data_IF_723995984758
#
_entry.id   IF_723995984758
#
_cell.length_a   1.000
_cell.length_b   1.000
_cell.length_c   1.000
_cell.angle_alpha   90.00
_cell.angle_beta   90.00
_cell.angle_gamma   90.00
#
_symmetry.space_group_name_H-M   'P 1'
#
loop_
_entity.id
_entity.type
_entity.pdbx_description
1 polymer ?
#
# COMPACT_ATOMS: atom_id res chain seq x y z
N UNK A 1 14.74 -24.57 -14.73
CA UNK A 1 14.24 -24.02 -12.99
C UNK A 1 13.39 -23.64 -12.63
N UNK A 2 12.91 -22.43 -13.42
CA UNK A 2 11.72 -21.81 -13.38
C UNK A 2 9.94 -22.49 -13.09
N UNK A 3 10.05 -23.40 -13.56
CA UNK A 3 8.58 -23.60 -13.69
C UNK A 3 7.96 -24.03 -11.93
N UNK A 4 8.76 -24.46 -10.97
CA UNK A 4 8.40 -24.81 -9.90
C UNK A 4 7.77 -23.69 -8.67
N UNK A 5 8.02 -22.07 -9.15
CA UNK A 5 7.41 -21.58 -8.50
C UNK A 5 6.71 -20.37 -9.08
N UNK A 6 6.05 -20.60 -9.84
CA UNK A 6 5.27 -19.49 -10.99
C UNK A 6 4.12 -19.88 -10.53
N UNK A 7 3.23 -18.21 -10.57
CA UNK A 7 1.91 -18.77 -10.34
C UNK A 7 0.89 -18.73 -11.81
N UNK A 8 -0.35 -19.31 -11.73
CA UNK A 8 -0.91 -19.50 -12.85
C UNK A 8 -2.56 -19.50 -12.73
N UNK A 9 -3.04 -18.45 -13.09
CA UNK A 9 -4.45 -18.31 -12.84
C UNK A 9 -4.86 -18.82 -14.22
N UNK A 10 -6.02 -18.85 -14.54
CA UNK A 10 -6.61 -19.99 -15.98
C UNK A 10 -8.39 -19.93 -16.06
N UNK A 11 -8.60 -18.53 -16.90
CA UNK A 11 -10.19 -18.65 -16.49
C UNK A 11 -11.32 -18.58 -15.34
N UNK A 12 -10.27 -18.24 -13.90
CA UNK A 12 -10.55 -17.74 -12.87
C UNK A 12 -11.66 -17.33 -12.70
N UNK A 13 -12.98 -17.65 -12.12
CA UNK A 13 -13.93 -16.97 -11.21
C UNK A 13 -14.59 -17.35 -10.36
N UNK A 14 -15.27 -16.01 -9.49
CA UNK A 14 -15.58 -16.11 -8.28
C UNK A 14 -16.84 -15.41 -8.18
N UNK A 15 -18.15 -16.05 -7.70
CA UNK A 15 -19.32 -15.58 -7.25
C UNK A 15 -19.81 -15.68 -5.93
N UNK A 16 -20.24 -15.14 -5.10
CA UNK A 16 -21.11 -14.76 -3.52
C UNK A 16 -22.31 -14.42 -4.10
N UNK A 17 -23.03 -15.76 -4.45
CA UNK A 17 -24.76 -15.47 -4.39
C UNK A 17 -24.86 -14.73 -6.40
N UNK A 18 -25.36 -13.43 -5.69
CA UNK A 18 -25.04 -12.82 -7.35
C UNK A 18 -24.50 -12.08 -7.71
N UNK A 19 -23.51 -11.34 -6.88
CA UNK A 19 -22.35 -10.62 -6.74
C UNK A 19 -21.00 -11.57 -7.72
N UNK A 20 -20.91 -11.12 -8.91
CA UNK A 20 -19.46 -11.27 -9.45
C UNK A 20 -18.22 -10.92 -8.78
N UNK A 21 -17.35 -10.96 -8.14
CA UNK A 21 -16.45 -10.58 -7.01
C UNK A 21 -14.89 -10.86 -8.47
N UNK A 22 -14.97 -11.72 -9.22
CA UNK A 22 -13.38 -11.96 -10.13
C UNK A 22 -14.33 -12.85 -11.45
N UNK A 23 -14.43 -12.35 -12.52
CA UNK A 23 -14.63 -12.85 -13.63
C UNK A 23 -13.63 -13.27 -15.11
N UNK A 24 -13.52 -14.60 -14.99
CA UNK A 24 -12.50 -15.30 -16.08
C UNK A 24 -10.96 -14.62 -16.33
N UNK A 25 -10.28 -14.63 -15.16
CA UNK A 25 -9.41 -13.53 -15.35
C UNK A 25 -7.83 -14.52 -15.52
N UNK A 26 -7.53 -14.77 -15.82
CA UNK A 26 -6.22 -15.36 -16.22
C UNK A 26 -4.94 -14.38 -16.31
N UNK A 27 -3.87 -15.46 -15.76
CA UNK A 27 -2.49 -14.39 -15.54
C UNK A 27 -1.36 -15.29 -15.16
N UNK A 28 -0.24 -14.96 -14.97
CA UNK A 28 1.05 -15.74 -14.59
C UNK A 28 1.83 -14.69 -14.12
N UNK A 29 2.18 -15.00 -12.65
CA UNK A 29 3.58 -14.35 -12.14
C UNK A 29 4.48 -15.54 -12.05
N UNK A 30 5.75 -14.44 -12.48
CA UNK A 30 7.23 -15.26 -12.78
C UNK A 30 8.26 -15.61 -11.67
N UNK A 31 8.79 -15.99 -11.30
CA UNK A 31 10.04 -15.78 -10.30
C UNK A 31 10.70 -14.97 -10.96
N UNK A 32 11.54 -14.47 -10.01
CA UNK A 32 12.49 -13.23 -10.24
C UNK A 32 12.25 -11.72 -10.10
N UNK A 33 10.85 -11.54 -10.16
CA UNK A 33 10.03 -10.10 -10.51
C UNK A 33 9.58 -9.84 -9.62
N UNK A 34 9.20 -8.83 -9.34
CA UNK A 34 7.90 -8.46 -7.61
C UNK A 34 6.96 -7.79 -9.03
N UNK A 35 5.92 -8.24 -9.09
CA UNK A 35 4.75 -8.18 -10.20
C UNK A 35 3.32 -7.63 -9.14
N UNK A 36 3.06 -6.67 -9.41
CA UNK A 36 2.36 -5.69 -8.76
C UNK A 36 0.87 -6.08 -9.24
N UNK A 37 -0.02 -6.56 -8.65
CA UNK A 37 -1.44 -6.45 -8.67
C UNK A 37 -2.27 -5.32 -8.17
N UNK A 38 -2.26 -4.43 -9.12
CA UNK A 38 -3.04 -3.03 -9.20
C UNK A 38 -4.83 -3.39 -9.89
N UNK A 39 -5.32 -2.14 -8.82
CA UNK A 39 -6.94 -1.92 -9.23
C UNK A 39 -7.15 -1.39 -8.13
N UNK A 40 -8.56 -0.87 -8.13
CA UNK A 40 -9.10 -0.24 -6.87
C UNK A 40 -10.16 -0.91 -5.73
N UNK A 41 -10.04 -0.77 -4.37
CA UNK A 41 -10.72 -1.40 -3.83
C UNK A 41 -12.56 -2.05 -4.45
N UNK A 42 -12.35 -2.98 -3.95
CA UNK A 42 -13.14 -4.09 -4.16
C UNK A 42 -13.05 -4.40 -5.75
N UNK A 43 -11.80 -4.49 -6.53
CA UNK A 43 -11.91 -4.43 -8.00
C UNK A 43 -11.57 -6.31 -8.06
N UNK A 44 -11.11 -6.89 -6.76
CA UNK A 44 -11.06 -8.39 -6.85
C UNK A 44 -9.95 -9.16 -6.25
N UNK A 45 -8.63 -8.05 -6.19
CA UNK A 45 -7.82 -8.07 -5.79
C UNK A 45 -7.54 -9.57 -4.19
N UNK A 46 -7.92 -9.12 -3.16
CA UNK A 46 -7.74 -10.06 -1.89
C UNK A 46 -8.64 -11.22 -2.26
N UNK A 47 -9.80 -11.39 -3.34
CA UNK A 47 -10.20 -12.25 -3.28
C UNK A 47 -9.80 -13.51 -4.37
N UNK A 48 -9.48 -12.33 -5.51
CA UNK A 48 -7.57 -13.63 -6.12
C UNK A 48 -6.63 -14.34 -5.34
N UNK A 49 -6.53 -13.59 -4.55
CA UNK A 49 -5.61 -13.34 -3.40
C UNK A 49 -5.40 -14.83 -2.50
N UNK A 50 -6.78 -15.12 -2.33
CA UNK A 50 -7.66 -15.88 -1.05
C UNK A 50 -7.80 -17.22 -2.00
N UNK A 51 -8.28 -17.13 -3.44
CA UNK A 51 -8.71 -18.24 -4.12
C UNK A 51 -6.76 -18.89 -5.02
N UNK A 52 -5.88 -18.18 -5.14
CA UNK A 52 -4.66 -18.71 -5.02
C UNK A 52 -4.27 -19.60 -3.78
N UNK A 53 -4.48 -18.87 -2.65
CA UNK A 53 -4.28 -19.60 -1.28
C UNK A 53 -5.22 -20.91 -0.95
N UNK A 54 -6.04 -21.03 -1.85
CA UNK A 54 -6.85 -22.58 -1.64
C UNK A 54 -8.09 -21.82 -0.35
N UNK A 55 -8.03 -20.60 0.11
CA UNK A 55 -8.77 -20.03 1.13
C UNK A 55 -10.52 -20.27 0.99
N UNK A 56 -10.31 -19.17 -0.77
CA UNK A 56 -11.40 -19.90 -1.33
C UNK A 56 -11.73 -20.48 -2.67
N UNK A 57 -12.51 -21.52 -2.83
CA UNK A 57 -12.73 -22.02 -4.02
C UNK A 57 -13.43 -21.59 -5.11
N UNK A 58 -12.46 -21.06 -6.51
CA UNK A 58 -13.41 -20.82 -7.51
C UNK A 58 -14.33 -21.07 -8.17
N UNK A 59 -15.31 -20.49 -8.55
CA UNK A 59 -16.64 -20.63 -9.25
C UNK A 59 -16.27 -21.53 -10.35
N UNK A 60 -15.45 -20.91 -10.94
CA UNK A 60 -15.10 -21.92 -12.36
C UNK A 60 -13.57 -21.63 -12.39
N UNK A 61 -12.97 -22.10 -13.69
CA UNK A 61 -11.41 -21.63 -13.83
C UNK A 61 -10.27 -22.54 -12.40
N UNK A 62 -9.08 -22.43 -12.72
CA UNK A 62 -7.91 -22.38 -11.75
C UNK A 62 -7.13 -22.05 -11.59
N UNK A 63 -6.58 -22.24 -10.53
CA UNK A 63 -4.85 -21.52 -10.06
C UNK A 63 -4.01 -22.44 -9.56
N UNK A 64 -2.87 -22.27 -10.24
CA UNK A 64 -1.70 -23.37 -10.00
C UNK A 64 -0.65 -22.57 -9.07
N UNK A 65 0.09 -23.13 -8.64
CA UNK A 65 1.75 -22.87 -7.67
C UNK A 65 2.73 -23.95 -8.13
N UNK A 66 3.65 -23.75 -9.45
CA UNK A 66 4.55 -24.70 -9.41
C UNK A 66 3.26 -26.45 -10.43
N UNK A 67 2.50 -25.37 -11.23
CA UNK A 67 1.59 -26.49 -11.23
C UNK A 67 0.51 -27.26 -10.59
N UNK A 68 0.56 -27.29 -9.33
CA UNK A 68 -0.05 -27.43 -8.40
C UNK A 68 -1.06 -26.51 -7.73
N UNK A 69 -2.73 -27.16 -7.40
CA UNK A 69 -3.34 -26.19 -6.48
C UNK A 69 -2.52 -26.62 -4.95
N UNK A 70 -2.89 -24.65 -4.27
CA UNK A 70 -1.98 -25.04 -3.41
C UNK A 70 -2.23 -26.03 -2.51
N UNK A 71 -4.11 -26.38 -2.06
CA UNK A 71 -3.99 -27.20 -1.39
C UNK A 71 -3.36 -28.56 -1.23
N UNK A 72 -2.74 -28.86 -2.66
CA UNK A 72 -1.66 -30.38 -2.64
C UNK A 72 -0.94 -30.18 -2.89
N UNK A 73 0.16 -29.10 -2.66
CA UNK A 73 1.29 -28.67 -2.57
C UNK A 73 1.79 -29.27 -1.33
N UNK A 74 2.42 -30.09 -1.01
CA UNK A 74 3.55 -30.77 0.34
C UNK A 74 4.33 -29.78 1.11
N UNK A 75 4.33 -29.71 2.18
CA UNK A 75 4.45 -29.13 3.30
C UNK A 75 4.50 -26.98 2.29
N UNK A 76 2.85 -26.74 2.47
CA UNK A 76 3.11 -25.25 1.81
C UNK A 76 3.53 -24.21 2.52
N UNK A 77 3.68 -24.18 4.16
CA UNK A 77 4.44 -23.13 4.79
C UNK A 77 5.72 -22.71 4.33
N UNK A 78 6.53 -23.79 3.61
CA UNK A 78 7.57 -23.85 3.27
C UNK A 78 7.66 -23.66 1.90
N UNK A 79 6.66 -23.53 0.82
CA UNK A 79 6.63 -23.35 -0.28
C UNK A 79 6.07 -21.54 -0.90
N UNK A 80 4.88 -21.23 0.57
CA UNK A 80 4.13 -20.01 -0.09
C UNK A 80 4.12 -19.52 1.34
N UNK A 81 4.64 -18.22 1.29
CA UNK A 81 4.45 -17.76 2.50
C UNK A 81 3.41 -15.94 2.02
N UNK A 82 2.17 -15.61 2.95
CA UNK A 82 0.98 -14.69 2.31
C UNK A 82 0.86 -14.16 3.85
N UNK A 83 0.68 -12.98 2.92
CA UNK A 83 0.20 -11.92 3.94
C UNK A 83 -1.00 -11.12 3.82
N UNK A 84 -1.90 -11.75 3.94
CA UNK A 84 -3.71 -11.44 3.79
C UNK A 84 -4.34 -10.17 4.81
N UNK A 85 -3.49 -10.34 6.14
CA UNK A 85 -4.37 -9.59 6.93
C UNK A 85 -3.49 -9.05 8.37
N UNK A 86 -2.23 -8.08 8.48
CA UNK A 86 -2.05 -7.97 9.53
C UNK A 86 -2.04 -7.61 10.99
N UNK A 87 -3.66 -7.67 10.75
CA UNK A 87 -4.41 -7.92 12.12
C UNK A 87 -5.13 -9.39 12.65
N UNK A 88 -4.53 -10.15 12.04
CA UNK A 88 -4.64 -11.84 11.88
C UNK A 88 -4.04 -12.77 12.89
N UNK A 89 -3.28 -11.46 14.14
CA UNK A 89 -2.51 -11.69 14.79
C UNK A 89 -3.62 -11.98 16.36
N UNK A 90 -3.51 -12.65 16.80
CA UNK A 90 -4.07 -13.05 17.96
C UNK A 90 -3.28 -12.00 19.04
N UNK A 91 -3.82 -11.02 19.91
CA UNK A 91 -3.64 -10.03 20.72
C UNK A 91 -2.84 -10.06 21.79
N UNK A 92 -3.50 -11.12 22.26
CA UNK A 92 -2.80 -11.99 23.93
C UNK A 92 -1.50 -12.52 23.82
N UNK A 93 -1.14 -12.99 22.39
CA UNK A 93 0.29 -13.53 22.21
C UNK A 93 1.75 -13.04 22.08
N UNK A 94 2.94 -12.93 22.22
CA UNK A 94 3.68 -11.95 21.88
C UNK A 94 4.14 -12.34 20.80
N UNK A 95 4.93 -11.53 19.84
CA UNK A 95 5.36 -11.78 18.89
C UNK A 95 6.19 -13.08 18.39
N UNK A 96 7.27 -13.40 19.42
CA UNK A 96 8.15 -14.86 19.24
C UNK A 96 6.81 -15.93 19.61
N UNK A 97 5.94 -15.54 20.53
CA UNK A 97 5.12 -16.81 20.97
C UNK A 97 4.11 -17.16 19.31
N UNK A 98 3.68 -16.59 19.02
CA UNK A 98 3.19 -16.13 18.15
C UNK A 98 3.92 -17.11 16.48
N UNK A 99 5.02 -16.58 16.09
CA UNK A 99 5.81 -17.13 15.33
C UNK A 99 6.16 -18.63 15.62
N UNK A 100 6.51 -18.98 16.39
CA UNK A 100 6.61 -19.96 17.59
C UNK A 100 5.71 -20.78 17.39
N UNK A 101 4.45 -20.76 17.41
CA UNK A 101 3.33 -21.84 17.38
C UNK A 101 2.97 -22.24 16.17
N UNK A 102 3.35 -20.63 14.94
CA UNK A 102 3.18 -21.23 13.00
C UNK A 102 4.26 -22.03 13.13
N UNK A 103 5.63 -21.99 13.67
CA UNK A 103 6.72 -22.91 13.30
C UNK A 103 6.54 -24.06 13.28
N UNK A 104 6.07 -24.67 15.14
CA UNK A 104 5.40 -25.69 15.24
C UNK A 104 5.08 -26.40 14.76
N UNK A 105 3.62 -25.66 14.24
CA UNK A 105 2.53 -26.28 12.69
C UNK A 105 3.30 -26.79 11.93
N UNK A 106 4.12 -26.03 11.34
CA UNK A 106 4.59 -26.62 9.96
C UNK A 106 6.06 -26.92 10.41
N UNK A 107 6.47 -27.74 11.59
CA UNK A 107 8.02 -28.48 11.39
C UNK A 107 9.07 -27.57 10.89
N UNK A 108 8.92 -26.30 11.65
CA UNK A 108 10.40 -25.28 10.85
C UNK A 108 10.68 -25.29 12.63
N UNK A 109 11.93 -25.51 12.40
CA UNK A 109 12.74 -25.17 13.80
C UNK A 109 12.94 -24.02 14.34
N UNK A 110 12.38 -23.61 15.81
CA UNK A 110 12.94 -22.58 16.51
C UNK A 110 13.67 -21.29 15.98
N UNK A 111 14.26 -21.84 16.08
CA UNK A 111 15.46 -20.81 15.57
C UNK A 111 15.62 -19.90 14.55
N UNK A 112 14.79 -20.51 13.38
CA UNK A 112 13.76 -19.37 12.59
C UNK A 112 13.29 -18.43 12.79
N UNK A 113 12.61 -18.45 13.59
CA UNK A 113 11.69 -17.77 14.31
C UNK A 113 12.40 -16.49 14.78
N UNK A 114 13.39 -16.92 15.55
CA UNK A 114 14.39 -15.50 15.95
C UNK A 114 15.19 -14.90 14.28
N UNK A 115 15.52 -15.31 13.48
CA UNK A 115 16.06 -14.90 12.37
C UNK A 115 15.04 -14.31 11.81
N UNK A 116 13.77 -14.56 11.39
CA UNK A 116 12.93 -14.00 10.99
C UNK A 116 12.19 -12.32 11.52
N UNK A 117 12.43 -12.30 13.03
CA UNK A 117 12.39 -11.23 14.12
C UNK A 117 13.65 -10.58 13.79
N UNK A 118 14.56 -10.92 13.57
CA UNK A 118 15.74 -10.33 13.13
C UNK A 118 15.59 -9.24 11.76
N UNK A 119 15.15 -10.10 10.56
CA UNK A 119 14.52 -9.41 9.61
C UNK A 119 14.07 -8.68 9.48
N UNK A 120 12.50 -8.65 10.48
CA UNK A 120 12.22 -7.25 10.08
C UNK A 120 11.95 -6.66 11.25
N UNK A 121 13.05 -6.78 12.29
CA UNK A 121 13.32 -5.49 13.62
C UNK A 121 12.75 -5.53 14.37
N UNK A 122 11.75 -6.97 14.54
CA UNK A 122 11.18 -6.89 15.96
C UNK A 122 11.66 -7.96 17.38
N UNK A 123 13.02 -8.26 17.54
CA UNK A 123 14.00 -8.62 18.04
C UNK A 123 13.79 -8.11 19.59
N UNK A 124 13.61 -6.82 20.05
CA UNK A 124 13.37 -5.80 21.14
C UNK A 124 12.57 -6.00 21.46
N UNK A 125 11.03 -6.45 20.50
CA UNK A 125 9.79 -6.29 21.04
C UNK A 125 9.10 -7.57 21.16
N UNK A 126 10.00 -8.67 20.59
CA UNK A 126 10.32 -10.16 20.29
C UNK A 126 8.73 -10.89 21.68
N UNK A 127 9.00 -10.00 22.56
CA UNK A 127 8.38 -10.73 24.01
C UNK A 127 7.04 -9.72 24.17
N UNK A 128 6.95 -8.40 23.55
CA UNK A 128 5.80 -7.89 24.15
C UNK A 128 4.87 -8.03 23.70
N UNK A 129 3.18 -8.69 24.13
CA UNK A 129 2.12 -8.48 23.30
C UNK A 129 1.83 -8.06 22.50
N UNK A 130 0.67 -8.34 21.30
CA UNK A 130 0.87 -8.06 19.93
C UNK A 130 -0.01 -6.79 19.72
N UNK A 131 -0.59 -6.81 20.84
CA UNK A 131 -1.98 -6.31 21.17
C UNK A 131 -1.46 -4.85 20.93
N UNK A 132 -0.69 -4.75 21.94
CA UNK A 132 -0.01 -3.27 22.48
C UNK A 132 1.07 -2.54 20.62
N UNK A 133 1.02 -3.57 20.12
CA UNK A 133 1.60 -3.30 18.53
C UNK A 133 1.09 -2.05 17.65
N UNK A 134 1.56 -1.18 17.26
CA UNK A 134 1.26 0.03 16.14
C UNK A 134 1.02 -0.77 15.20
N UNK A 135 0.26 -0.47 14.04
CA UNK A 135 -0.06 -0.72 13.03
C UNK A 135 1.09 -1.62 11.64
N UNK A 136 2.25 -0.67 11.60
CA UNK A 136 3.60 -0.91 11.24
C UNK A 136 4.43 -2.34 12.10
N UNK A 137 4.30 -2.21 13.29
CA UNK A 137 5.00 -3.79 13.91
C UNK A 137 3.76 -5.14 13.41
N UNK A 138 2.45 -4.63 13.59
CA UNK A 138 1.50 -5.33 13.47
C UNK A 138 1.73 -6.29 11.85
N UNK A 139 2.15 -5.41 10.84
CA UNK A 139 2.43 -5.26 9.29
C UNK A 139 3.99 -6.38 9.10
N UNK A 140 5.13 -6.35 10.26
CA UNK A 140 6.34 -6.22 10.13
C UNK A 140 6.14 -7.87 10.80
N UNK A 141 5.31 -7.96 11.70
CA UNK A 141 4.88 -9.30 12.36
C UNK A 141 4.11 -10.72 11.17
N UNK A 142 3.23 -9.63 10.22
CA UNK A 142 2.76 -10.31 9.55
C UNK A 142 3.51 -10.64 8.06
N UNK A 143 4.69 -10.12 7.72
CA UNK A 143 5.61 -10.24 6.62
C UNK A 143 6.78 -11.40 7.36
N UNK A 144 7.03 -11.21 8.73
CA UNK A 144 7.81 -12.27 10.00
C UNK A 144 7.36 -13.77 9.35
N UNK A 145 6.06 -13.88 9.46
CA UNK A 145 5.21 -15.39 9.22
C UNK A 145 5.14 -15.51 7.80
N UNK A 146 4.88 -14.34 7.28
CA UNK A 146 5.21 -14.82 5.45
C UNK A 146 6.34 -15.42 5.73
N UNK A 147 7.67 -15.00 6.09
CA UNK A 147 8.86 -15.47 5.44
C UNK A 147 9.35 -16.86 6.47
N UNK A 148 8.93 -17.07 7.62
CA UNK A 148 8.92 -18.07 8.65
C UNK A 148 9.43 -19.51 8.10
N UNK A 149 8.72 -19.65 6.91
CA UNK A 149 9.19 -21.18 5.78
C UNK A 149 10.43 -21.36 5.10
N UNK A 150 11.06 -19.73 5.04
CA UNK A 150 11.48 -19.64 3.69
C UNK A 150 11.23 -20.14 2.39
N UNK A 151 9.92 -19.28 1.92
CA UNK A 151 9.03 -20.10 0.58
C UNK A 151 9.74 -19.39 -0.34
N UNK A 152 9.36 -20.19 -1.51
CA UNK A 152 10.29 -19.70 -2.78
C UNK A 152 9.05 -18.66 -3.55
N UNK A 153 7.83 -18.48 -3.10
CA UNK A 153 6.62 -17.58 -3.52
C UNK A 153 6.27 -16.88 -2.04
N UNK A 154 5.62 -15.48 -2.57
CA UNK A 154 5.47 -14.99 -1.57
C UNK A 154 4.11 -13.97 -2.14
N UNK A 155 2.96 -14.32 -1.32
CA UNK A 155 2.02 -12.80 -1.67
C UNK A 155 1.86 -11.84 -0.42
N UNK A 156 1.77 -10.77 -0.81
CA UNK A 156 1.40 -9.65 0.29
C UNK A 156 0.12 -8.77 -0.01
N UNK A 157 -1.21 -8.67 0.46
CA UNK A 157 -2.13 -8.00 0.21
C UNK A 157 -2.00 -6.50 0.73
N UNK A 158 -1.72 -5.33 0.15
CA UNK A 158 -1.22 -4.28 0.90
C UNK A 158 -0.13 -4.27 1.76
N UNK A 159 0.67 -4.56 1.71
CA UNK A 159 1.82 -4.37 2.85
C UNK A 159 2.12 -3.21 3.01
N UNK A 160 2.01 -2.35 2.38
CA UNK A 160 2.63 -1.23 2.53
C UNK A 160 1.64 -0.12 3.10
N UNK A 161 0.62 0.01 3.24
CA UNK A 161 -0.45 0.17 4.03
C UNK A 161 -0.67 0.34 5.39
N UNK A 162 -0.60 1.51 5.61
CA UNK A 162 -0.55 1.91 6.99
C UNK A 162 0.98 2.42 7.75
N UNK A 163 1.85 2.32 6.94
CA UNK A 163 3.21 2.24 7.56
C UNK A 163 3.87 3.49 7.36
N UNK A 164 4.43 3.94 7.95
CA UNK A 164 5.63 5.22 7.84
C UNK A 164 6.67 5.04 6.10
N UNK A 165 6.83 5.98 6.19
CA UNK A 165 8.11 6.43 4.87
C UNK A 165 8.97 5.64 4.65
N UNK A 166 9.73 5.13 6.33
CA UNK A 166 10.44 4.86 6.34
C UNK A 166 10.00 2.99 6.19
N UNK A 167 8.71 2.91 6.81
CA UNK A 167 8.11 1.43 6.98
C UNK A 167 7.94 0.99 5.51
N UNK A 168 7.57 1.85 4.95
CA UNK A 168 7.58 1.76 3.03
C UNK A 168 8.66 1.09 2.01
N UNK A 169 9.39 2.30 2.19
CA UNK A 169 10.55 1.60 1.56
C UNK A 169 11.54 0.48 2.51
N UNK A 170 11.88 0.30 3.65
CA UNK A 170 11.87 -1.17 4.09
C UNK A 170 11.54 -2.38 3.35
N UNK A 171 9.55 -2.09 3.35
CA UNK A 171 9.08 -3.14 2.67
C UNK A 171 8.99 -3.40 1.53
N UNK A 172 9.59 -2.68 0.62
CA UNK A 172 9.34 -2.37 -1.02
C UNK A 172 11.51 -3.07 -1.35
N UNK A 173 12.18 -2.55 -0.14
CA UNK A 173 13.91 -2.70 -0.32
C UNK A 173 13.37 -4.95 -0.12
N UNK A 174 12.92 -4.88 1.03
CA UNK A 174 12.86 -6.32 1.17
C UNK A 174 11.96 -7.47 -0.47
N UNK A 175 11.06 -6.33 -0.59
CA UNK A 175 10.23 -7.23 -1.41
C UNK A 175 11.55 -7.80 -3.15
N UNK A 176 12.47 -6.51 -3.73
CA UNK A 176 13.34 -6.41 -4.47
C UNK A 176 14.16 -7.48 -4.10
N UNK A 177 14.47 -7.86 -2.61
CA UNK A 177 16.18 -8.14 -2.54
C UNK A 177 15.18 -9.57 -2.52
N UNK A 178 14.15 -9.88 -2.12
CA UNK A 178 13.63 -11.49 -2.15
C UNK A 178 13.66 -11.74 -3.46
N UNK A 179 13.07 -10.97 -4.58
CA UNK A 179 13.02 -11.26 -5.96
C UNK A 179 14.41 -11.62 -6.41
N UNK A 180 14.95 -10.76 -6.49
CA UNK A 180 16.57 -10.78 -7.16
C UNK A 180 17.21 -12.38 -6.25
N UNK A 181 16.61 -12.51 -5.26
CA UNK A 181 17.67 -14.29 -5.44
C UNK A 181 16.20 -14.72 -5.70
N UNK A 182 15.66 -14.73 -7.04
CA UNK A 182 14.93 -15.75 -7.51
C UNK A 182 13.13 -16.19 -7.10
N UNK A 183 13.14 -15.25 -5.78
CA UNK A 183 11.82 -16.35 -5.45
C UNK A 183 10.52 -15.50 -6.20
N UNK A 184 9.31 -15.61 -6.25
CA UNK A 184 8.17 -15.04 -7.17
C UNK A 184 7.65 -14.51 -5.74
N UNK A 185 7.63 -12.91 -6.28
CA UNK A 185 6.74 -12.15 -5.63
C UNK A 185 5.72 -11.65 -5.88
N UNK A 186 4.68 -11.62 -5.34
CA UNK A 186 3.20 -11.29 -5.70
C UNK A 186 2.75 -10.07 -4.98
N UNK A 187 2.39 -8.68 -5.27
CA UNK A 187 2.12 -7.99 -4.25
C UNK A 187 0.85 -7.27 -4.87
N UNK A 188 -0.70 -6.94 -4.06
CA UNK A 188 -1.80 -6.04 -4.16
C UNK A 188 -1.33 -4.79 -3.47
N UNK A 189 -1.21 -3.82 -4.07
CA UNK A 189 -1.55 -2.53 -4.11
C UNK A 189 -2.92 -1.99 -4.78
N UNK A 190 -3.36 -0.39 -4.03
CA UNK A 190 -3.89 0.60 -4.23
C UNK A 190 -3.39 1.92 -4.61
N UNK A 191 -1.91 1.64 -4.28
CA UNK A 191 -0.65 2.51 -4.23
C UNK A 191 -0.11 2.93 -5.54
N UNK A 192 -0.72 3.99 -6.79
CA UNK A 192 0.04 3.60 -7.80
C UNK A 192 1.64 3.79 -7.98
N UNK A 193 1.95 5.32 -7.40
CA UNK A 193 3.05 5.66 -7.11
C UNK A 193 4.26 4.69 -6.64
N UNK A 194 3.90 3.75 -5.54
CA UNK A 194 4.65 2.99 -4.61
C UNK A 194 4.89 1.36 -5.63
N UNK A 195 3.71 1.19 -7.14
CA UNK A 195 3.66 0.17 -7.64
C UNK A 195 4.50 1.06 -8.76
N UNK A 196 4.82 1.71 -9.04
CA UNK A 196 6.33 2.52 -10.32
C UNK A 196 7.46 1.75 -9.46
N UNK A 197 7.12 2.41 -8.05
CA UNK A 197 8.81 2.11 -7.74
C UNK A 197 9.67 0.90 -7.37
N UNK A 198 8.70 0.07 -7.45
CA UNK A 198 8.30 -1.67 -6.41
C UNK A 198 8.35 -2.66 -7.47
N UNK A 199 7.59 -2.68 -8.40
CA UNK A 199 7.15 -3.65 -9.01
C UNK A 199 7.67 -3.46 -10.41
N UNK A 200 8.52 -4.92 -10.97
CA UNK A 200 8.93 -5.15 -12.46
C UNK A 200 7.68 -5.20 -13.72
N UNK A 201 6.57 -5.75 -13.00
CA UNK A 201 5.63 -6.02 -13.50
C UNK A 201 4.00 -6.03 -13.03
N UNK A 202 3.05 -5.01 -14.03
CA UNK A 202 2.17 -5.12 -13.43
C UNK A 202 0.68 -6.22 -14.51
N UNK A 203 0.47 -6.74 -13.49
CA UNK A 203 -1.48 -7.12 -13.37
C UNK A 203 -2.17 -6.42 -13.03
N UNK A 204 -2.62 -5.89 -13.73
CA UNK A 204 -3.69 -4.43 -13.70
C UNK A 204 -5.29 -5.10 -13.57
N UNK A 205 -5.96 -4.91 -12.62
CA UNK A 205 -7.80 -5.51 -12.55
C UNK A 205 -8.70 -4.32 -12.33
N UNK A 206 -9.63 -4.56 -12.88
CA UNK A 206 -11.11 -3.48 -12.96
C UNK A 206 -12.42 -4.24 -12.96
N UNK A 207 -13.19 -4.00 -11.85
CA UNK A 207 -14.56 -4.70 -12.05
C UNK A 207 -14.14 -6.68 -11.97
N UNK A 208 -13.39 -7.05 -11.34
CA UNK A 208 -13.11 -8.46 -11.16
C UNK A 208 -12.37 -8.65 -12.89
N UNK A 209 -11.89 -8.08 -13.79
CA UNK A 209 -11.47 -8.29 -15.12
C UNK A 209 -10.16 -8.13 -15.13
N UNK A 210 -9.46 -8.58 -16.31
CA UNK A 210 -8.10 -8.21 -16.61
C UNK A 210 -8.01 -7.29 -17.22
N UNK A 211 -7.67 -5.86 -16.91
CA UNK A 211 -7.30 -4.80 -17.96
C UNK A 211 -5.91 -4.68 -18.63
N UNK A 212 -4.88 -5.33 -18.08
CA UNK A 212 -3.61 -5.03 -18.38
C UNK A 212 -2.76 -6.19 -17.76
N UNK A 213 -2.03 -7.06 -18.87
CA UNK A 213 -0.59 -7.51 -18.23
C UNK A 213 0.87 -7.37 -19.04
N UNK A 214 1.66 -6.97 -18.15
CA UNK A 214 3.08 -6.12 -18.87
C UNK A 214 3.60 -5.71 -18.13
N UNK A 215 5.20 -5.16 -18.32
CA UNK A 215 6.02 -4.72 -17.98
C UNK A 215 5.30 -3.00 -17.34
N UNK A 216 6.10 -2.33 -16.14
CA UNK A 216 5.94 -0.84 -15.32
C UNK A 216 6.09 -0.51 -16.80
N UNK A 217 7.28 -0.24 -17.13
CA UNK A 217 7.63 0.47 -18.49
C UNK A 217 6.76 0.47 -19.34
N UNK A 218 6.19 -0.44 -20.21
CA UNK A 218 5.37 -0.92 -21.21
C UNK A 218 4.15 -0.16 -20.90
N UNK A 219 3.69 -0.46 -19.64
CA UNK A 219 2.23 0.59 -18.96
C UNK A 219 2.53 1.65 -19.19
N UNK A 220 3.05 2.17 -18.61
CA UNK A 220 3.42 3.78 -18.76
C UNK A 220 3.89 4.48 -20.28
N UNK A 221 4.75 3.45 -21.27
CA UNK A 221 4.62 4.07 -22.63
C UNK A 221 3.47 4.37 -23.37
N UNK A 222 2.57 2.90 -23.34
CA UNK A 222 1.72 2.45 -24.18
C UNK A 222 -0.02 3.63 -23.49
N UNK A 223 0.24 3.82 -22.47
CA UNK A 223 -0.72 4.82 -21.57
C UNK A 223 -0.42 6.18 -20.94
N UNK A 224 0.53 6.56 -21.26
CA UNK A 224 1.02 8.09 -20.96
C UNK A 224 2.13 8.60 -21.95
N UNK A 225 2.25 9.73 -21.99
CA UNK A 225 3.64 10.88 -22.83
C UNK A 225 4.23 11.70 -21.79
N UNK A 226 5.37 11.70 -22.10
CA UNK A 226 6.29 13.11 -21.56
C UNK A 226 5.72 13.96 -22.11
N UNK A 227 5.20 15.20 -21.34
CA UNK A 227 5.58 16.34 -21.95
C UNK A 227 5.60 17.42 -20.54
N UNK A 228 6.05 18.38 -21.72
CA UNK A 228 6.59 19.96 -20.80
C UNK A 228 5.18 21.05 -20.47
N UNK A 229 5.14 21.08 -19.23
CA UNK A 229 4.53 21.92 -18.47
C UNK A 229 4.62 23.45 -18.93
N UNK A 230 3.78 24.15 -19.27
CA UNK A 230 4.26 25.46 -20.12
C UNK A 230 3.30 26.68 -19.36
N UNK A 231 3.55 27.29 -18.62
CA UNK A 231 2.78 28.89 -17.95
C UNK A 231 3.21 29.89 -18.88
N UNK A 232 2.27 30.60 -19.38
CA UNK A 232 2.58 32.07 -19.44
C UNK A 232 1.81 32.90 -18.86
N UNK A 233 1.93 34.46 -18.28
CA UNK A 233 1.23 35.50 -17.79
C UNK A 233 0.27 35.38 -17.68
N UNK A 234 -0.83 34.98 -16.64
CA UNK A 234 -2.13 34.90 -16.52
C UNK A 234 -2.70 36.26 -17.01
N UNK A 235 -2.49 37.33 -16.73
CA UNK A 235 -2.61 38.90 -16.70
C UNK A 235 -2.40 39.21 -18.27
N UNK A 236 -2.31 38.05 -19.82
CA UNK A 236 -1.75 38.27 -20.95
C UNK A 236 -2.16 36.64 -21.77
N UNK A 237 -3.66 36.79 -22.09
CA UNK A 237 -4.30 35.80 -22.46
C UNK A 237 -3.92 35.54 -23.82
N UNK A 238 -3.70 36.46 -24.26
CA UNK A 238 -2.91 36.86 -26.11
C UNK A 238 -1.64 35.58 -25.95
N UNK A 239 -0.80 36.25 -25.20
CA UNK A 239 0.50 35.31 -25.20
C UNK A 239 0.42 33.77 -25.33
N UNK A 240 -0.79 33.19 -24.41
CA UNK A 240 -0.79 31.98 -24.55
C UNK A 240 -1.37 31.26 -25.74
N UNK A 241 -2.13 31.94 -26.29
CA UNK A 241 -3.02 31.37 -27.78
C UNK A 241 -1.57 31.69 -28.73
N UNK A 242 -0.97 32.48 -28.61
CA UNK A 242 -0.10 32.84 -29.66
C UNK A 242 1.27 31.54 -29.62
N UNK A 243 1.54 31.30 -28.19
CA UNK A 243 2.54 30.39 -27.91
C UNK A 243 1.74 28.82 -28.23
N UNK A 244 0.71 28.77 -27.83
CA UNK A 244 -0.03 27.62 -28.83
C UNK A 244 -0.31 27.49 -30.17
N UNK A 245 -0.13 28.12 -30.90
CA UNK A 245 -0.37 28.32 -32.47
C UNK A 245 1.18 28.02 -32.85
N UNK A 246 2.00 28.41 -32.67
CA UNK A 246 3.22 28.85 -32.90
C UNK A 246 4.05 26.85 -32.29
N UNK A 247 3.52 26.31 -31.23
CA UNK A 247 4.30 25.26 -30.66
C UNK A 247 3.76 24.25 -31.62
N UNK A 248 2.39 24.42 -32.33
CA UNK A 248 1.28 23.36 -32.96
C UNK A 248 1.77 23.73 -34.13
N UNK A 249 2.37 24.91 -34.66
CA UNK A 249 3.33 24.72 -36.16
C UNK A 249 4.44 23.98 -36.27
N UNK A 250 5.27 24.07 -35.38
CA UNK A 250 6.35 23.10 -34.80
C UNK A 250 6.37 21.81 -35.12
N UNK A 251 4.84 21.31 -34.91
CA UNK A 251 4.29 20.04 -34.60
C UNK A 251 4.22 19.40 -33.39
N UNK A 252 3.99 20.53 -32.77
CA UNK A 252 4.13 19.61 -31.02
C UNK A 252 2.21 19.72 -31.05
N UNK A 253 1.64 18.50 -29.82
CA UNK A 253 0.13 18.59 -29.62
C UNK A 253 0.34 19.18 -28.63
N UNK A 254 -0.63 20.46 -28.55
CA UNK A 254 -1.02 21.19 -27.34
C UNK A 254 -1.95 21.23 -26.41
N UNK A 255 -2.08 21.13 -25.42
CA UNK A 255 -3.60 21.25 -24.99
C UNK A 255 -3.19 22.05 -23.67
N UNK A 256 -4.85 22.56 -23.38
CA UNK A 256 -5.14 23.66 -22.57
C UNK A 256 -5.17 23.15 -20.77
N UNK A 257 -4.69 23.31 -19.77
CA UNK A 257 -5.44 22.43 -19.04
C UNK A 257 -6.11 23.38 -17.90
N UNK A 258 -6.84 23.01 -17.25
CA UNK A 258 -8.26 23.42 -16.42
C UNK A 258 -7.35 25.28 -15.19
N UNK A 259 -6.49 24.58 -15.59
CA UNK A 259 -5.24 25.95 -14.47
C UNK A 259 -4.75 27.05 -15.48
N UNK A 260 -5.06 26.77 -16.99
CA UNK A 260 -4.63 27.80 -17.50
C UNK A 260 -3.10 27.87 -18.47
N UNK A 261 -2.66 26.12 -17.75
CA UNK A 261 -0.88 25.92 -18.37
C UNK A 261 -1.53 25.49 -19.35
N UNK A 262 -0.31 25.12 -20.36
CA UNK A 262 0.00 24.23 -21.39
C UNK A 262 0.26 23.09 -21.55
N UNK A 263 -0.17 21.62 -21.82
CA UNK A 263 0.91 20.86 -21.91
C UNK A 263 1.11 20.38 -23.41
N UNK A 264 2.52 20.35 -23.51
CA UNK A 264 2.99 20.39 -24.51
C UNK A 264 3.81 18.78 -24.75
N UNK A 265 3.25 18.25 -25.48
CA UNK A 265 3.83 16.68 -26.05
C UNK A 265 4.24 16.95 -27.55
N UNK A 266 5.85 15.95 -27.74
CA UNK A 266 6.13 16.00 -29.45
C UNK A 266 7.79 17.15 -29.46
N UNK A 267 8.03 17.68 -28.27
CA UNK A 267 8.79 18.83 -28.74
C UNK A 267 9.53 18.54 -27.11
N UNK A 268 10.89 18.85 -27.43
CA UNK A 268 12.01 18.92 -26.00
C UNK A 268 11.92 20.44 -25.55
N UNK A 269 11.94 20.52 -24.14
CA UNK A 269 12.06 21.43 -24.00
C UNK A 269 13.28 22.84 -24.10
N UNK A 270 14.01 22.66 -24.31
CA UNK A 270 15.10 23.52 -24.99
C UNK A 270 14.33 24.53 -26.31
N UNK A 271 13.85 23.46 -27.41
CA UNK A 271 12.80 23.77 -28.25
C UNK A 271 11.42 24.59 -28.33
N UNK A 272 11.34 24.14 -27.04
CA UNK A 272 10.07 25.17 -26.14
C UNK A 272 10.47 26.37 -26.11
N UNK A 273 11.53 26.13 -25.12
CA UNK A 273 11.97 27.90 -24.80
C UNK A 273 12.40 29.02 -26.00
N UNK A 274 13.14 28.16 -27.00
CA UNK A 274 13.97 29.03 -28.23
C UNK A 274 12.30 29.51 -28.89
N UNK A 275 11.45 28.75 -29.10
CA UNK A 275 10.27 29.21 -29.77
C UNK A 275 9.24 29.94 -29.07
N UNK A 276 9.32 29.92 -27.71
CA UNK A 276 8.86 30.82 -26.64
C UNK A 276 9.23 32.39 -26.94
N UNK A 277 11.13 32.29 -27.23
CA UNK A 277 11.70 33.31 -26.87
C UNK A 277 11.58 34.51 -28.41
N UNK A 278 11.68 33.27 -29.05
CA UNK A 278 11.72 34.29 -31.14
C UNK A 278 10.04 34.79 -31.46
N UNK A 279 9.08 34.01 -30.59
CA UNK A 279 7.64 34.44 -30.69
C UNK A 279 7.44 35.61 -30.00
N UNK A 280 8.41 36.09 -28.55
CA UNK A 280 8.66 37.00 -28.22
C UNK A 280 7.50 36.84 -27.23
N UNK A 281 7.52 35.65 -26.69
CA UNK A 281 6.72 34.93 -25.30
C UNK A 281 7.04 35.07 -24.08
N UNK A 282 6.59 35.56 -22.94
CA UNK A 282 7.34 34.73 -21.86
C UNK A 282 6.93 33.75 -20.97
N UNK A 283 7.64 33.11 -20.50
CA UNK A 283 7.12 31.66 -19.57
C UNK A 283 7.60 31.89 -18.33
N UNK A 284 6.32 31.99 -17.53
CA UNK A 284 6.48 31.36 -16.03
C UNK A 284 6.65 30.40 -15.83
N UNK A 285 6.21 29.15 -16.27
CA UNK A 285 7.13 28.11 -16.01
C UNK A 285 7.32 27.20 -17.10
N UNK A 286 8.44 26.58 -17.43
CA UNK A 286 8.65 25.25 -18.25
C UNK A 286 9.13 24.30 -17.80
N UNK A 287 8.40 23.35 -17.42
CA UNK A 287 8.74 22.34 -16.56
C UNK A 287 8.88 20.83 -17.04
N UNK A 288 9.91 19.95 -16.83
CA UNK A 288 9.47 18.45 -17.54
C UNK A 288 8.53 17.92 -16.64
N UNK A 289 7.31 17.19 -17.32
CA UNK A 289 6.60 15.93 -16.78
C UNK A 289 6.91 14.92 -17.07
N UNK A 290 7.34 13.57 -16.39
CA UNK A 290 7.96 12.30 -17.20
C UNK A 290 6.23 11.68 -16.81
N UNK A 291 5.76 11.04 -17.94
CA UNK A 291 4.55 9.66 -17.85
C UNK A 291 4.91 9.19 -16.29
N UNK A 292 4.05 9.11 -15.45
CA UNK A 292 3.76 8.54 -14.53
C UNK A 292 2.86 7.05 -14.92
N UNK A 293 2.96 6.17 -13.79
CA UNK A 293 1.97 4.97 -13.80
C UNK A 293 0.68 5.19 -12.93
N UNK A 294 0.86 6.27 -12.66
CA UNK A 294 -0.65 7.12 -12.28
C UNK A 294 -1.81 7.72 -12.95
N UNK A 295 -0.73 7.98 -13.97
CA UNK A 295 -1.34 9.05 -14.86
C UNK A 295 -2.35 8.02 -16.50
N UNK A 296 -0.90 7.19 -16.34
CA UNK A 296 -1.37 6.08 -17.02
C UNK A 296 -2.31 5.23 -17.15
N UNK A 297 -2.71 4.60 -15.46
CA UNK A 297 -4.01 4.31 -14.88
C UNK A 297 -5.05 4.98 -15.17
N UNK A 298 -5.18 6.17 -14.69
CA UNK A 298 -6.11 7.10 -14.76
C UNK A 298 -6.75 6.87 -16.37
N UNK A 299 -5.93 7.04 -17.68
CA UNK A 299 -6.35 7.37 -18.70
C UNK A 299 -6.81 5.87 -18.90
N UNK A 300 -6.27 4.51 -18.88
CA UNK A 300 -6.95 3.22 -19.00
C UNK A 300 -8.34 2.81 -18.34
N UNK A 301 -8.07 3.30 -17.34
CA UNK A 301 -9.27 3.61 -16.44
C UNK A 301 -10.48 4.41 -17.19
N UNK A 302 -9.86 5.55 -17.76
CA UNK A 302 -11.25 6.39 -18.13
C UNK A 302 -12.55 6.35 -18.90
N UNK A 303 -13.55 5.58 -18.04
CA UNK A 303 -14.57 4.58 -18.55
C UNK A 303 -15.00 3.48 -18.02
N UNK A 304 -13.81 2.94 -17.56
CA UNK A 304 -13.99 1.38 -17.25
C UNK A 304 -14.17 1.24 -15.63
N UNK A 305 -14.05 1.99 -14.78
CA UNK A 305 -14.17 1.94 -13.55
C UNK A 305 -15.31 3.42 -12.62
N UNK A 306 -16.04 2.85 -12.11
CA UNK A 306 -17.19 4.17 -11.84
C UNK A 306 -16.57 4.15 -10.32
N UNK A 307 -15.80 4.88 -9.76
CA UNK A 307 -15.38 5.28 -8.64
C UNK A 307 -16.88 5.49 -7.60
N UNK A 308 -18.36 5.47 -7.64
CA UNK A 308 -19.01 5.63 -7.20
C UNK A 308 -18.88 4.63 -5.91
N UNK A 309 -18.95 5.86 -4.62
CA UNK A 309 -19.14 4.57 -3.53
C UNK A 309 -20.60 4.25 -3.43
N UNK A 310 -20.26 2.97 -2.56
CA UNK A 310 -21.67 2.15 -2.53
C UNK A 310 -23.04 3.26 -1.52
N UNK A 311 -22.69 3.77 -1.16
CA UNK A 311 -23.65 5.09 -0.65
C UNK A 311 -24.32 5.60 -2.09
N UNK A 312 -23.32 5.96 -2.77
CA UNK A 312 -24.11 6.88 -3.88
C UNK A 312 -24.84 6.07 -4.87
N UNK A 313 -24.58 4.34 -5.04
CA UNK A 313 -25.81 3.73 -5.73
C UNK A 313 -26.85 3.03 -4.99
N UNK A 314 -26.62 3.37 -3.66
CA UNK A 314 -28.35 3.01 -2.86
C UNK A 314 -29.05 4.39 -3.39
N UNK A 315 -28.60 5.65 -3.13
CA UNK A 315 -29.23 6.84 -3.48
C UNK A 315 -29.69 6.89 -4.68
N UNK A 316 -29.49 6.11 -5.76
CA UNK A 316 -30.06 6.26 -7.52
C UNK A 316 -31.37 5.23 -7.27
N UNK A 317 -31.32 4.48 -6.44
CA UNK A 317 -33.15 3.34 -6.48
C UNK A 317 -34.25 4.24 -5.68
N UNK A 318 -34.33 5.32 -5.16
CA UNK A 318 -35.44 5.78 -4.50
C UNK A 318 -35.65 7.48 -5.29
N UNK A 319 -36.77 7.13 -6.19
CA UNK A 319 -38.05 8.14 -6.67
C UNK A 319 -38.80 7.22 -7.98
N UNK A 320 -39.84 6.74 -7.35
CA UNK A 320 -40.74 6.77 -8.40
C UNK A 320 -41.32 8.56 -8.58
N UNK A 321 -41.79 9.08 -9.91
CA UNK A 321 -41.93 9.88 -10.13
C UNK A 321 -43.49 10.37 -10.11
N UNK A 322 -43.73 10.94 -9.21
CA UNK A 322 -45.32 11.60 -9.07
C UNK A 322 -45.38 12.98 -10.07
N UNK A 323 -46.39 13.33 -10.94
CA UNK A 323 -46.40 14.42 -11.66
C UNK A 323 -47.24 15.74 -10.71
N UNK A 324 -46.51 16.99 -10.83
CA UNK A 324 -46.92 18.50 -10.62
C UNK A 324 -47.42 18.75 -9.18
N UNK A 325 -46.49 19.64 -8.48
CA UNK A 325 -46.83 20.83 -7.80
C UNK A 325 -45.71 21.74 -7.73
N UNK A 326 -45.98 22.84 -7.20
CA UNK A 326 -45.19 24.49 -7.66
C UNK A 326 -44.72 24.43 -6.79
N UNK A 327 -42.97 24.86 -7.18
CA UNK A 327 -42.36 25.07 -6.10
C UNK A 327 -42.33 26.27 -5.31
N UNK A 328 -42.51 26.73 -3.97
CA UNK A 328 -41.80 28.16 -3.28
C UNK A 328 -40.67 28.01 -2.50
N UNK A 329 -39.41 29.10 -2.86
CA UNK A 329 -38.15 29.16 -2.77
C UNK A 329 -37.87 29.09 -1.12
N UNK A 330 -37.40 27.71 -0.46
CA UNK A 330 -36.72 28.15 1.05
C UNK A 330 -35.68 28.40 1.07
N UNK A 331 -35.00 29.51 1.95
CA UNK A 331 -33.81 30.08 2.06
C UNK A 331 -33.24 29.00 2.67
N UNK A 332 -31.61 29.56 2.80
CA UNK A 332 -30.55 28.94 3.53
C UNK A 332 -30.30 29.28 4.47
N UNK A 333 -30.63 28.18 5.25
CA UNK A 333 -29.50 28.76 7.13
C UNK A 333 -29.18 27.53 7.46
N UNK A 334 -28.06 27.53 8.23
CA UNK A 334 -27.09 27.27 9.28
C UNK A 334 -27.57 26.43 10.37
N UNK A 335 -26.16 25.82 10.14
CA UNK A 335 -25.22 24.88 10.87
C UNK A 335 -25.68 25.14 12.59
N UNK A 336 -25.87 23.74 13.14
CA UNK A 336 -25.74 23.45 14.58
C UNK A 336 -27.12 24.03 15.42
N UNK A 337 -28.22 22.87 15.68
CA UNK A 337 -29.50 23.30 16.95
C UNK A 337 -28.51 21.56 17.55
N UNK A 338 -28.59 21.58 19.09
CA UNK A 338 -28.82 20.45 20.28
C UNK A 338 -30.00 19.95 19.91
N UNK A 339 -29.98 18.06 20.67
CA UNK A 339 -31.47 17.91 20.52
C UNK A 339 -32.44 18.16 21.63
N UNK A 340 -33.43 18.00 21.62
CA UNK A 340 -34.88 18.50 22.48
C UNK A 340 -34.59 17.65 24.00
N UNK A 341 -35.05 18.13 24.52
CA UNK A 341 -35.28 17.41 26.08
C UNK A 341 -36.14 16.49 26.02
N UNK A 342 -36.70 15.39 26.32
CA UNK A 342 -37.31 14.43 26.66
C UNK A 342 -38.54 15.16 27.90
N UNK A 343 -39.63 14.88 27.54
CA UNK A 343 -40.61 15.59 28.84
C UNK A 343 -41.26 13.93 28.96
N UNK A 344 -41.67 13.86 30.31
CA UNK A 344 -41.90 12.81 31.07
C UNK A 344 -43.36 12.69 31.41
N UNK A 345 -43.92 11.54 31.26
CA UNK A 345 -44.80 10.87 31.26
C UNK A 345 -45.07 9.69 32.49
N UNK A 346 -45.79 10.42 33.35
CA UNK A 346 -46.05 8.90 34.10
C UNK A 346 -46.76 8.04 34.48
N UNK A 347 -46.68 6.42 34.46
CA UNK A 347 -47.51 5.51 34.39
C UNK A 347 -48.75 5.38 35.53
N UNK A 348 -49.71 4.23 34.62
CA UNK A 348 -50.78 3.92 35.71
C UNK A 348 -50.84 2.36 35.67
N UNK A 349 -50.74 2.48 37.23
CA UNK A 349 -51.72 0.96 37.69
C UNK A 349 -51.46 -0.30 37.27
N UNK A 350 -51.10 -1.01 38.36
CA UNK A 350 -51.96 -2.09 39.44
C UNK A 350 -52.45 -3.62 38.61
N UNK A 351 -51.87 -4.50 39.59
CA UNK A 351 -52.42 -5.78 39.39
C UNK A 351 -51.53 -7.58 39.30
N UNK A 352 -51.00 -7.54 40.71
CA UNK A 352 -51.00 -8.51 41.54
C UNK A 352 -50.63 -9.73 40.93
N UNK A 353 -50.53 -10.93 42.19
CA UNK A 353 -49.20 -12.13 41.83
C UNK A 353 -48.71 -13.44 42.28
N UNK A 354 -47.95 -13.67 42.70
CA UNK A 354 -47.68 -15.24 42.77
C UNK A 354 -46.88 -16.23 41.92
N UNK A 355 -46.52 -17.02 42.22
CA UNK A 355 -45.49 -17.53 43.52
C UNK A 355 -44.02 -18.39 43.39
N UNK A 356 -43.07 -18.34 44.21
CA UNK A 356 -42.84 -19.44 44.69
C UNK A 356 -41.42 -20.02 44.18
N UNK A 357 -40.67 -19.19 45.37
CA UNK A 357 -39.89 -20.37 45.99
C UNK A 357 -38.17 -20.73 45.19
N UNK A 358 -37.05 -21.70 46.27
CA UNK A 358 -36.62 -21.18 47.27
C UNK A 358 -35.19 -20.90 47.32
N UNK A 359 -34.75 -20.44 47.43
CA UNK A 359 -33.14 -19.80 48.44
C UNK A 359 -31.91 -20.27 48.39
N UNK A 360 -31.07 -19.81 48.59
CA UNK A 360 -29.73 -20.07 49.57
C UNK A 360 -28.63 -19.01 50.11
N UNK A 361 -29.01 -18.98 51.11
CA UNK A 361 -28.29 -18.11 52.25
C UNK A 361 -26.48 -17.48 51.75
N UNK A 362 -26.51 -15.81 52.37
CA UNK A 362 -25.54 -16.10 52.61
C UNK A 362 -25.09 -15.86 54.43
N UNK A 363 -23.85 -15.95 54.79
CA UNK A 363 -23.78 -15.17 56.22
C UNK A 363 -21.87 -14.17 55.27
N UNK A 364 -21.88 -13.08 55.67
CA UNK A 364 -22.05 -12.00 56.90
C UNK A 364 -20.67 -10.90 56.71
N UNK A 365 -20.67 -10.05 57.22
CA UNK A 365 -20.82 -8.84 58.54
C UNK A 365 -20.56 -7.71 58.27
N UNK A 366 -20.58 -6.59 58.19
CA UNK A 366 -20.09 -5.35 58.39
C UNK A 366 -19.77 -4.93 60.04
N UNK A 367 -18.97 -3.94 60.48
CA UNK A 367 -19.31 -2.74 60.27
C UNK A 367 -18.09 -1.98 60.56
N UNK A 368 -18.32 -0.37 60.15
CA UNK A 368 -17.62 1.08 60.90
C UNK A 368 -17.34 1.75 59.46
N UNK A 369 -18.24 3.03 60.30
CA UNK A 369 -17.75 4.32 59.82
C UNK A 369 -17.52 4.79 61.02
N UNK A 370 -17.47 6.19 61.21
CA UNK A 370 -17.76 7.51 60.56
C UNK A 370 -16.72 8.91 60.61
N UNK A 371 -16.36 9.68 59.84
CA UNK A 371 -15.74 10.59 59.59
C UNK A 371 -15.73 12.10 58.64
N UNK A 372 -16.16 12.80 59.37
CA UNK A 372 -16.31 14.24 58.65
C UNK A 372 -14.80 15.16 58.45
N UNK A 373 -15.29 15.48 57.51
CA UNK A 373 -14.18 16.97 57.14
C UNK A 373 -13.77 17.80 56.02
N UNK A 374 -14.90 18.97 55.41
CA UNK A 374 -14.85 19.93 54.44
C UNK A 374 -13.56 20.77 55.26
N UNK A 375 -13.44 22.17 54.33
CA UNK A 375 -12.43 22.28 53.51
C UNK A 375 -11.52 23.14 53.31
N UNK A 376 -10.90 23.33 52.22
CA UNK A 376 -10.38 24.84 51.70
C UNK A 376 -8.64 24.66 51.15
N UNK A 377 -8.23 24.25 50.53
CA UNK A 377 -7.27 25.44 49.64
C UNK A 377 -6.88 24.86 48.00
N UNK A 378 -6.70 26.39 47.62
CA UNK A 378 -6.45 26.62 46.30
C UNK A 378 -5.09 26.13 46.16
N UNK A 379 -4.50 25.15 44.58
CA UNK A 379 -3.03 24.66 44.33
C UNK A 379 -2.72 26.18 43.71
N UNK A 380 -1.28 26.20 43.63
CA UNK A 380 0.09 26.46 42.88
C UNK A 380 -0.30 26.03 41.71
N UNK A 381 0.95 27.59 40.92
CA UNK A 381 0.64 26.88 39.21
C UNK A 381 2.01 26.30 38.78
N UNK A 382 1.72 25.85 37.88
CA UNK A 382 2.78 25.41 37.12
C UNK A 382 3.43 23.73 37.05
N UNK A 383 3.06 23.31 35.80
CA UNK A 383 3.60 22.03 35.64
C UNK A 383 2.95 21.63 34.02
N UNK A 384 3.85 22.33 32.98
CA UNK A 384 3.35 22.24 31.64
C UNK A 384 3.91 20.89 31.21
N UNK A 385 2.64 19.41 30.74
CA UNK A 385 3.76 18.16 30.52
C UNK A 385 3.83 17.99 28.78
N UNK A 386 4.04 19.40 28.43
CA UNK A 386 4.97 19.51 26.99
C UNK A 386 6.17 20.54 26.62
N UNK A 387 7.36 19.79 27.75
CA UNK A 387 8.33 20.30 27.75
C UNK A 387 9.37 19.42 26.77
N UNK A 388 9.07 19.84 25.59
CA UNK A 388 10.47 18.94 25.21
C UNK A 388 11.83 18.92 25.85
N UNK A 389 12.60 17.33 25.78
CA UNK A 389 13.66 17.16 26.42
C UNK A 389 14.78 17.70 25.74
N UNK A 390 15.68 18.49 26.25
CA UNK A 390 16.82 19.31 25.54
C UNK A 390 17.68 17.87 25.15
N UNK A 391 17.91 18.07 23.50
CA UNK A 391 18.92 16.89 23.07
C UNK A 391 20.59 17.26 23.65
N UNK A 392 20.94 16.17 23.47
CA UNK A 392 22.17 15.40 24.15
C UNK A 392 23.29 16.27 23.15
N UNK A 393 24.19 16.59 23.85
CA UNK A 393 25.52 17.33 23.02
C UNK A 393 26.06 16.29 22.08
N UNK A 394 26.41 16.81 20.95
CA UNK A 394 27.29 15.97 19.89
C UNK A 394 28.96 15.76 20.61
N UNK A 395 29.04 14.49 19.98
CA UNK A 395 30.77 13.97 19.88
C UNK A 395 32.10 14.77 19.89
N UNK A 396 32.71 15.17 20.52
CA UNK A 396 34.41 15.70 19.43
C UNK A 396 34.55 14.80 18.43
N UNK A 397 34.55 15.98 17.62
CA UNK A 397 35.37 15.71 16.39
C UNK A 397 36.19 14.84 16.00
N UNK A 398 36.80 13.89 15.61
CA UNK A 398 37.74 12.97 15.47
C UNK A 398 38.87 13.49 14.73
N UNK A 399 40.27 13.96 15.52
CA UNK A 399 41.68 14.73 14.71
C UNK A 399 41.99 13.97 13.58
N UNK A 400 42.66 15.07 12.96
CA UNK A 400 43.28 15.18 11.69
C UNK A 400 43.94 14.02 11.28
N UNK A 401 43.91 13.03 10.21
CA UNK A 401 45.31 12.21 9.93
C UNK A 401 45.97 13.05 8.94
N UNK A 402 47.51 12.77 9.04
CA UNK A 402 48.69 13.25 8.44
C UNK A 402 48.38 13.20 7.05
N UNK A 403 48.76 13.92 6.32
CA UNK A 403 48.50 13.70 4.92
C UNK A 403 49.71 12.65 4.01
N UNK A 404 49.19 12.32 2.65
CA UNK A 404 50.40 11.25 2.14
C UNK A 404 51.32 12.02 1.50
N UNK A 405 52.43 11.24 1.72
CA UNK A 405 53.71 11.12 1.66
C UNK A 405 54.07 10.88 0.02
N UNK A 406 54.49 11.55 -1.10
CA UNK A 406 55.46 11.10 -2.80
C UNK A 406 55.24 9.53 -2.62
N UNK A 407 55.10 9.54 -4.67
CA UNK A 407 54.78 8.49 -4.93
C UNK A 407 56.21 7.76 -5.01
N UNK A 408 56.83 6.95 -4.89
CA UNK A 408 57.49 5.44 -5.59
C UNK A 408 57.02 4.87 -7.08
N UNK A 409 57.65 5.53 -8.28
CA UNK A 409 57.41 4.64 -9.59
C UNK A 409 56.94 3.54 -9.30
N UNK A 410 56.34 2.85 -10.39
CA UNK A 410 55.84 1.52 -11.09
C UNK A 410 57.31 0.76 -11.83
N UNK A 411 57.19 -0.33 -11.55
CA UNK A 411 58.29 -1.33 -12.48
C UNK A 411 57.76 -1.44 -13.88
N UNK A 412 58.40 -1.02 -14.43
CA UNK A 412 58.39 -1.69 -15.79
C UNK A 412 58.05 -2.75 -16.43
N UNK A 413 57.16 -3.21 -17.43
CA UNK A 413 56.94 -4.65 -17.70
C UNK A 413 57.16 -4.41 -19.29
N UNK A 414 58.11 -4.63 -20.11
CA UNK A 414 58.92 -5.16 -21.01
C UNK A 414 60.24 -6.07 -20.69
N UNK A 415 60.15 -6.98 -21.09
CA UNK A 415 60.77 -8.15 -21.44
C UNK A 415 59.98 -9.45 -21.50
N UNK A 416 60.08 -9.69 -22.87
CA UNK A 416 59.51 -10.97 -23.71
C UNK A 416 60.83 -11.92 -23.72
N UNK A 417 61.06 -12.86 -23.17
CA UNK A 417 62.07 -13.73 -23.83
C UNK A 417 61.19 -15.47 -23.81
N UNK A 418 61.19 -15.62 -25.06
CA UNK A 418 61.11 -16.92 -25.76
C UNK A 418 61.87 -17.73 -25.30
N UNK A 419 61.62 -18.92 -24.85
CA UNK A 419 62.36 -20.28 -24.98
C UNK A 419 60.85 -21.36 -24.89
N UNK A 420 60.55 -22.05 -26.04
CA UNK A 420 60.29 -23.83 -25.85
C UNK A 420 61.38 -24.41 -25.62
N UNK A 421 61.16 -25.34 -25.59
CA UNK A 421 61.52 -26.70 -26.09
C UNK A 421 60.33 -27.69 -25.60
N UNK A 422 60.22 -28.51 -26.98
CA UNK A 422 59.70 -29.97 -27.00
C UNK A 422 60.35 -31.02 -26.21
N UNK A 423 59.13 -31.99 -25.99
CA UNK A 423 59.19 -33.40 -25.82
C UNK A 423 58.68 -34.45 -24.56
N UNK A 424 58.67 -34.86 -25.01
CA UNK A 424 58.63 -36.83 -24.72
C UNK A 424 57.65 -37.00 -23.62
N UNK A 425 56.58 -37.71 -23.64
CA UNK A 425 56.17 -39.18 -23.02
C UNK A 425 54.98 -39.26 -23.17
#
# INVERSE_FOLDING_TARGET
MGLHTMIEAVGLTKRYGAKTAVYNLSFQVRPGTVTGFLGPNGSGKSTTMRMILGLDEPTSGHVTIGGHPFRRLPNAPRQVGALLDAKAVHGGRSARSHLLSLAQLSGIPAQRVDEVLGVVGLQEVARRRSKGFSLGMGQRLGIAAALLGDPQVLLFDEPVNGLDPEGIHWVRNLMKTLAAEGRTVFVSSHLMSEMAVTADHLIVIGRGQLLSDMSVKDFISANSADFARVRTPQTEPQQREKLSSVLTEAGAHVMTEQDGALRVTGLPLPRISDLARDADVRLWELSPHQASLEEAYMRMTQGAVDYRSTADQLAGFQQPQQPGGYAEPVAQQGWYAPPPPQAGGQPPFAGAPLPGGPGYAIPGQAPGGPGYAAPGQAPAPGHNPYATPAAPAAPPAPAAAPAPGVSAPAPDLTKRDSDSPEDAR
#
